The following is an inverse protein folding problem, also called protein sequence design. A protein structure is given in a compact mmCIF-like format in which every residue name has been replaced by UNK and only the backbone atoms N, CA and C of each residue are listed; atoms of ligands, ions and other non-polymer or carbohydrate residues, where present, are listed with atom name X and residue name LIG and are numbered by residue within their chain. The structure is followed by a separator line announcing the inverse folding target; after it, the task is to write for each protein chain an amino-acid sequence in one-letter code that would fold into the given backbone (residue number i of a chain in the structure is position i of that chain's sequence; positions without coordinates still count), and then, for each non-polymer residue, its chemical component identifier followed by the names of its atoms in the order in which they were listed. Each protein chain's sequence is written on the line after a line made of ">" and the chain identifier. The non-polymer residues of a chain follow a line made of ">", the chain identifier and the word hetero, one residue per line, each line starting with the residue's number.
data_IF_679807089499
#
_entry.id   IF_679807089499
#
_cell.length_a   1.000
_cell.length_b   1.000
_cell.length_c   1.000
_cell.angle_alpha   90.00
_cell.angle_beta   90.00
_cell.angle_gamma   90.00
#
_symmetry.space_group_name_H-M   'P 1'
#
loop_
_entity.id
_entity.type
_entity.pdbx_description
1 polymer ?
#
# COMPACT_ATOMS: atom_id res chain seq x y z
N UNK A 1 3.55 10.14 3.25
CA UNK A 1 4.44 9.47 4.03
C UNK A 1 5.24 8.19 3.17
N UNK A 2 4.60 7.25 2.31
CA UNK A 2 5.00 5.98 1.57
C UNK A 2 5.96 6.48 0.83
N UNK A 3 5.67 7.20 0.36
CA UNK A 3 6.48 7.60 -0.95
C UNK A 3 8.10 8.29 -0.62
N UNK A 4 8.13 8.53 0.86
CA UNK A 4 9.48 9.33 1.12
C UNK A 4 10.28 8.08 1.80
N UNK A 5 9.52 6.95 1.57
CA UNK A 5 10.39 5.35 2.05
C UNK A 5 10.25 4.85 0.72
N UNK A 6 10.12 5.08 -0.49
CA UNK A 6 10.86 4.59 -1.85
C UNK A 6 9.00 3.75 -2.40
N UNK A 7 8.26 3.77 -1.75
CA UNK A 7 6.85 3.01 -1.61
C UNK A 7 6.42 3.76 -3.26
N UNK A 8 6.41 3.23 -4.17
CA UNK A 8 5.33 3.34 -5.05
C UNK A 8 3.95 3.37 -4.78
N UNK A 9 3.15 4.23 -4.96
CA UNK A 9 2.37 4.23 -4.84
C UNK A 9 1.31 3.93 -5.88
N UNK A 10 0.37 3.41 -6.53
CA UNK A 10 -0.25 2.72 -7.91
C UNK A 10 -1.57 3.78 -7.69
N UNK A 11 -2.22 3.43 -6.93
CA UNK A 11 -3.90 3.57 -6.33
C UNK A 11 -4.24 3.74 -4.66
N UNK A 12 -4.94 4.18 -4.65
CA UNK A 12 -5.32 4.39 -3.37
C UNK A 12 -7.07 4.97 -3.20
N UNK A 13 -8.39 4.41 -2.25
CA UNK A 13 -8.96 4.81 -2.19
C UNK A 13 -9.77 4.21 -1.23
N UNK A 14 -11.29 4.02 -1.35
CA UNK A 14 -12.17 3.44 -0.77
C UNK A 14 -12.80 3.12 -1.66
N UNK A 15 -12.91 1.30 -1.25
CA UNK A 15 -13.88 0.32 -2.06
C UNK A 15 -14.65 0.74 -2.92
N UNK A 16 -15.24 0.33 -4.14
CA UNK A 16 -16.26 0.80 -4.80
C UNK A 16 -17.80 -0.42 -3.83
N UNK A 17 -17.51 -1.09 -3.09
CA UNK A 17 -18.30 -1.68 -2.64
C UNK A 17 -18.81 -1.41 -1.24
N UNK A 18 -18.04 -0.25 -0.77
CA UNK A 18 -18.21 -0.30 0.50
C UNK A 18 -17.39 0.91 0.74
N UNK A 19 -18.02 1.90 1.42
CA UNK A 19 -17.23 3.43 1.55
C UNK A 19 -16.27 3.23 3.35
N UNK A 20 -16.82 2.07 4.01
CA UNK A 20 -15.92 2.16 5.00
C UNK A 20 -14.78 1.29 4.69
N UNK A 21 -14.34 0.49 3.46
CA UNK A 21 -13.36 -0.59 2.94
C UNK A 21 -12.65 0.51 2.44
N UNK A 22 -11.12 0.41 2.48
CA UNK A 22 -10.56 1.12 2.19
C UNK A 22 -8.96 0.86 1.14
N UNK A 23 -8.49 0.77 0.21
CA UNK A 23 -7.08 0.30 -0.69
C UNK A 23 -6.31 1.08 -0.50
N UNK A 24 -4.79 0.33 -0.62
CA UNK A 24 -3.58 1.09 -1.31
C UNK A 24 -3.03 -0.22 -2.40
N UNK A 25 -2.75 0.11 -3.27
CA UNK A 25 -2.47 -0.65 -4.46
C UNK A 25 -1.11 -0.02 -4.42
N UNK A 26 0.26 -0.82 -4.44
CA UNK A 26 1.78 -0.25 -4.30
C UNK A 26 2.37 -1.41 -5.71
N UNK A 27 3.17 -1.02 -5.87
CA UNK A 27 4.19 -1.51 -7.07
C UNK A 27 5.33 -1.54 -6.76
N UNK A 28 5.79 -2.75 -6.71
CA UNK A 28 7.28 -3.68 -6.21
C UNK A 28 8.02 -4.15 -8.28
N UNK A 29 9.09 -4.10 -7.81
CA UNK A 29 9.92 -5.25 -8.77
C UNK A 29 9.57 -6.31 -9.33
N UNK A 30 9.94 -7.13 -7.50
CA UNK A 30 9.72 -8.15 -7.80
C UNK A 30 9.08 -8.74 -5.83
N UNK A 31 8.46 -9.54 -5.82
CA UNK A 31 8.36 -10.01 -4.23
C UNK A 31 9.60 -9.87 -3.35
N UNK A 32 10.48 -10.26 -3.52
CA UNK A 32 11.51 -10.10 -2.44
C UNK A 32 11.82 -8.46 -1.92
N UNK A 33 11.69 -7.67 -3.31
CA UNK A 33 12.19 -5.87 -3.25
C UNK A 33 10.44 -5.08 -2.20
N UNK A 34 9.50 -5.83 -2.51
CA UNK A 34 8.24 -5.72 -1.63
C UNK A 34 8.85 -6.20 0.13
N UNK A 35 9.06 -7.28 0.19
CA UNK A 35 9.30 -7.86 1.37
C UNK A 35 10.77 -6.61 2.45
N UNK A 36 11.30 -6.48 1.34
CA UNK A 36 12.67 -5.75 1.69
C UNK A 36 12.23 -4.46 2.34
N UNK A 37 11.13 -3.94 0.82
CA UNK A 37 10.87 -2.48 1.22
C UNK A 37 9.48 -1.99 2.25
N UNK A 38 8.97 -2.95 2.52
CA UNK A 38 7.87 -3.27 3.36
C UNK A 38 8.27 -3.49 4.77
N UNK A 39 9.55 -4.52 5.07
CA UNK A 39 10.17 -4.77 6.04
C UNK A 39 10.53 -3.24 6.83
N UNK A 40 11.45 -2.72 5.93
CA UNK A 40 11.97 -1.18 6.23
C UNK A 40 11.00 0.09 6.71
N UNK A 41 9.88 0.03 5.86
CA UNK A 41 8.87 0.97 6.16
C UNK A 41 8.16 0.65 7.44
N UNK A 42 7.78 -0.70 7.92
CA UNK A 42 7.06 -0.85 9.01
C UNK A 42 8.06 -0.58 10.44
N UNK A 43 9.41 -0.97 9.98
CA UNK A 43 10.07 -0.73 11.37
C UNK A 43 10.42 0.54 11.34
N UNK A 44 10.27 1.35 10.36
CA UNK A 44 10.45 3.13 10.41
C UNK A 44 9.73 3.52 11.91
N UNK A 45 10.54 4.80 12.42
CA UNK A 45 9.72 5.98 13.04
C UNK A 45 8.66 6.52 12.59
N UNK A 46 8.79 7.05 11.54
CA UNK A 46 7.60 7.49 11.14
C UNK A 46 6.46 6.91 10.99
N UNK A 47 6.36 5.16 10.80
CA UNK A 47 5.36 4.92 10.87
C UNK A 47 5.14 4.38 12.30
N UNK A 48 5.82 3.77 12.97
CA UNK A 48 5.50 3.32 14.62
C UNK A 48 5.16 4.70 15.13
N UNK A 49 5.73 5.56 15.51
CA UNK A 49 5.10 6.66 16.05
C UNK A 49 4.54 7.57 15.19
N UNK A 50 4.04 7.55 14.46
CA UNK A 50 3.03 8.30 13.41
C UNK A 50 2.11 7.45 13.36
N UNK A 51 1.33 7.46 12.01
CA UNK A 51 -0.28 7.08 11.87
C UNK A 51 -0.70 5.90 12.83
N UNK A 52 0.55 4.89 13.34
CA UNK A 52 0.39 3.38 13.15
C UNK A 52 -1.25 3.07 13.95
N UNK A 53 -1.31 3.80 14.63
CA UNK A 53 -2.12 3.22 15.97
C UNK A 53 -3.49 2.99 15.84
N UNK A 54 -3.52 5.02 15.12
CA UNK A 54 -5.14 4.97 14.41
C UNK A 54 -5.25 4.35 13.26
N UNK A 55 -4.30 4.23 12.34
CA UNK A 55 -5.02 3.26 11.43
C UNK A 55 -4.81 1.63 11.87
N UNK A 56 -3.83 1.20 12.39
CA UNK A 56 -4.84 -0.35 13.25
C UNK A 56 -5.62 -0.26 13.85
N UNK A 57 -6.02 0.81 15.15
CA UNK A 57 -6.65 0.88 15.81
C UNK A 57 -8.49 0.99 14.98
N UNK A 58 -8.33 1.13 13.82
CA UNK A 58 -9.69 1.44 13.07
C UNK A 58 -9.69 0.14 12.26
N UNK A 59 -8.72 -0.67 12.01
CA UNK A 59 -9.22 -1.72 10.90
C UNK A 59 -10.13 -3.00 11.90
N UNK A 60 -11.00 -3.40 11.58
CA UNK A 60 -11.52 -4.66 11.73
C UNK A 60 -11.19 -5.81 11.40
N UNK A 61 -11.11 -5.69 10.16
CA UNK A 61 -10.63 -6.99 8.96
C UNK A 61 -9.77 -6.18 8.14
N UNK A 62 -8.31 -7.12 7.63
CA UNK A 62 -7.86 -6.93 6.39
C UNK A 62 -7.28 -8.01 5.54
N UNK A 63 -6.49 -7.75 4.03
CA UNK A 63 -6.93 -8.92 3.05
C UNK A 63 -5.53 -8.04 2.54
N UNK A 64 -4.92 -9.13 1.92
CA UNK A 64 -3.18 -9.05 1.16
C UNK A 64 -3.47 -9.74 0.10
N UNK A 65 -3.24 -9.33 -0.95
CA UNK A 65 -3.11 -9.66 -2.56
C UNK A 65 -1.90 -9.56 -2.82
N UNK A 66 -1.16 -10.44 -3.68
CA UNK A 66 0.12 -10.08 -4.19
C UNK A 66 -0.24 -10.82 -5.71
N UNK A 67 0.23 -10.08 -6.91
CA UNK A 67 -0.02 -10.75 -8.17
C UNK A 67 0.79 -9.99 -9.12
N UNK A 68 1.72 -10.78 -10.02
CA UNK A 68 2.31 -10.63 -11.07
C UNK A 68 1.64 -9.95 -12.52
N UNK A 69 1.97 -8.65 -12.51
CA UNK A 69 1.39 -7.89 -13.35
C UNK A 69 2.45 -7.25 -14.81
N UNK A 70 2.37 -7.31 -15.92
CA UNK A 70 3.26 -6.41 -16.73
C UNK A 70 3.29 -4.78 -16.75
N UNK A 71 4.06 -3.93 -16.82
CA UNK A 71 4.34 -2.62 -16.65
C UNK A 71 2.97 -2.09 -16.85
N UNK A 72 2.93 -2.08 -18.35
CA UNK A 72 1.84 -1.71 -19.03
C UNK A 72 0.34 -1.69 -17.87
N UNK A 73 0.25 -2.53 -17.26
CA UNK A 73 -1.23 -3.54 -16.71
C UNK A 73 -1.15 -2.24 -15.38
N UNK A 74 -0.25 -1.97 -14.85
CA UNK A 74 0.13 -1.89 -13.80
C UNK A 74 0.11 0.36 -14.13
N UNK A 75 0.69 0.65 -15.20
CA UNK A 75 0.35 2.02 -15.47
C UNK A 75 -0.98 2.34 -15.55
N UNK A 76 -1.75 1.54 -16.09
CA UNK A 76 -3.33 1.46 -16.44
C UNK A 76 -3.96 1.40 -15.39
N UNK A 77 -3.73 1.26 -14.12
CA UNK A 77 -3.59 1.04 -12.73
C UNK A 77 -4.07 2.38 -11.92
N UNK A 78 -3.11 3.04 -12.36
CA UNK A 78 -2.79 4.61 -11.46
C UNK A 78 -3.82 5.80 -12.35
N UNK A 79 -4.89 5.64 -11.73
CA UNK A 79 -6.38 6.53 -11.90
C UNK A 79 -5.21 7.87 -11.30
N UNK A 80 -5.57 9.15 -12.37
CA UNK A 80 -5.48 10.16 -12.47
C UNK A 80 -6.87 10.89 -11.41
N UNK A 81 -6.55 10.83 -9.81
CA UNK A 81 -7.52 11.65 -9.56
C UNK A 81 -7.67 13.08 -9.70
#
# INVERSE_FOLDING_TARGET
>A
MHQRHGIDIVSFGNSLHDPDCYYPIRGFDSAESMAMVLGSFYASADWRNGPRQDIVGSIETSMKTVISLPSESVEGLRVQS
#
